data_IF_764439686751
#
_entry.id   IF_764439686751
#
_cell.length_a   1.000
_cell.length_b   1.000
_cell.length_c   1.000
_cell.angle_alpha   90.00
_cell.angle_beta   90.00
_cell.angle_gamma   90.00
#
_symmetry.space_group_name_H-M   'P 1'
#
loop_
_entity.id
_entity.type
_entity.pdbx_description
1 polymer ?
#
# COMPACT_ATOMS: atom_id res chain seq x y z
N UNK A 1 17.04 -11.20 30.94
CA UNK A 1 16.96 -11.47 29.27
C UNK A 1 15.92 -10.64 29.47
N UNK A 2 16.49 -9.31 28.98
CA UNK A 2 15.48 -7.88 28.25
C UNK A 2 14.90 -7.68 27.25
N UNK A 3 14.11 -8.42 26.87
CA UNK A 3 13.17 -8.72 25.88
C UNK A 3 12.44 -7.55 25.53
N UNK A 4 13.30 -6.22 25.21
CA UNK A 4 13.09 -4.97 24.50
C UNK A 4 12.93 -5.68 22.54
N UNK A 5 11.83 -6.18 22.80
CA UNK A 5 10.97 -6.61 21.13
C UNK A 5 10.67 -5.05 21.23
N UNK A 6 10.54 -4.15 20.59
CA UNK A 6 9.47 -3.01 19.98
C UNK A 6 8.96 -4.24 19.51
N UNK A 7 7.48 -4.01 19.06
CA UNK A 7 6.71 -4.63 18.35
C UNK A 7 7.05 -3.52 16.96
N UNK A 8 7.44 -4.41 15.94
CA UNK A 8 7.92 -3.73 14.89
C UNK A 8 6.40 -2.82 14.56
N UNK A 9 6.87 -1.43 14.91
CA UNK A 9 5.86 -0.28 14.72
C UNK A 9 4.84 -0.50 13.93
N UNK A 10 4.45 -0.92 13.76
CA UNK A 10 2.99 -1.44 12.72
C UNK A 10 2.97 0.14 11.93
N UNK A 11 4.16 0.75 11.01
CA UNK A 11 4.20 1.55 10.19
C UNK A 11 4.19 0.55 8.58
N UNK A 12 2.91 0.30 8.02
CA UNK A 12 2.77 0.07 6.59
C UNK A 12 3.94 0.66 5.76
N UNK A 13 5.29 0.26 5.64
CA UNK A 13 5.96 0.51 4.71
C UNK A 13 6.43 -0.30 3.71
N UNK A 14 6.18 -0.07 2.56
CA UNK A 14 6.82 -0.97 1.46
C UNK A 14 5.59 -0.72 0.17
N UNK A 15 5.64 -1.60 -0.51
CA UNK A 15 4.37 -1.87 -1.50
C UNK A 15 3.53 -2.64 -1.01
N UNK A 16 2.03 -2.07 -1.02
CA UNK A 16 0.84 -2.57 -0.72
C UNK A 16 -0.08 -2.98 -2.03
N UNK A 17 -0.54 -4.37 -1.90
CA UNK A 17 -1.38 -5.16 -3.41
C UNK A 17 -2.79 -5.52 -2.41
N UNK A 18 -3.37 -4.49 -2.87
CA UNK A 18 -5.25 -4.96 -2.38
C UNK A 18 -5.66 -6.03 -3.49
N UNK A 19 -6.76 -7.07 -3.33
CA UNK A 19 -6.67 -7.84 -4.34
C UNK A 19 -8.53 -8.31 -3.72
N UNK A 20 -9.42 -8.13 -5.29
CA UNK A 20 -10.26 -8.22 -4.67
C UNK A 20 -11.05 -9.63 -4.64
N UNK A 21 -12.12 -9.77 -4.50
CA UNK A 21 -12.68 -11.50 -3.70
C UNK A 21 -12.20 -12.24 -4.69
N UNK A 22 -12.17 -12.13 -6.10
CA UNK A 22 -11.82 -13.63 -7.17
C UNK A 22 -10.37 -13.11 -7.44
N UNK A 23 -9.38 -12.76 -6.43
CA UNK A 23 -7.59 -12.71 -6.12
C UNK A 23 -7.18 -11.87 -7.06
N UNK A 24 -7.77 -11.22 -8.25
CA UNK A 24 -7.28 -9.95 -8.98
C UNK A 24 -6.40 -8.97 -8.13
N UNK A 25 -5.78 -7.95 -8.60
CA UNK A 25 -5.09 -6.91 -7.68
C UNK A 25 -6.45 -5.68 -8.14
N UNK A 26 -6.63 -5.21 -7.26
CA UNK A 26 -7.96 -4.11 -7.38
C UNK A 26 -6.58 -2.61 -7.30
N UNK A 27 -6.08 -2.73 -6.27
CA UNK A 27 -4.97 -1.38 -6.04
C UNK A 27 -3.29 -1.57 -6.01
N UNK A 28 -2.55 -1.18 -6.29
CA UNK A 28 -1.41 -0.87 -5.64
C UNK A 28 -0.79 0.51 -5.75
N UNK A 29 -0.16 0.17 -4.57
CA UNK A 29 1.04 1.45 -4.19
C UNK A 29 1.80 1.10 -3.07
N UNK A 30 2.95 2.18 -2.59
CA UNK A 30 3.32 1.95 -1.91
C UNK A 30 2.92 2.91 -0.25
N UNK A 31 3.54 2.42 0.53
CA UNK A 31 2.82 3.44 1.89
C UNK A 31 4.26 3.46 3.11
N UNK A 32 4.39 4.66 3.53
CA UNK A 32 5.44 4.99 4.35
C UNK A 32 4.84 5.69 5.62
N UNK A 33 5.26 5.37 6.49
CA UNK A 33 4.58 5.53 8.26
C UNK A 33 2.72 5.59 8.29
N UNK A 34 2.70 4.65 7.39
CA UNK A 34 1.04 4.39 7.04
C UNK A 34 0.60 5.76 6.13
N UNK A 35 1.33 6.26 5.54
CA UNK A 35 0.62 6.88 4.53
C UNK A 35 1.08 6.96 3.12
N UNK A 36 -0.13 6.95 2.12
CA UNK A 36 0.09 6.57 1.07
C UNK A 36 0.86 7.57 0.27
N UNK A 37 2.09 6.71 -0.41
CA UNK A 37 3.24 7.53 -1.20
C UNK A 37 3.42 6.62 -3.02
N UNK A 38 3.98 7.86 -3.35
CA UNK A 38 4.30 7.04 -4.66
C UNK A 38 3.23 7.09 -5.62
N UNK A 39 3.16 6.44 -6.94
CA UNK A 39 2.16 5.88 -7.91
C UNK A 39 1.35 5.03 -6.95
N UNK A 40 0.03 5.39 -6.86
CA UNK A 40 -1.25 4.56 -6.78
C UNK A 40 -1.65 4.03 -8.07
N UNK A 41 -2.08 2.66 -8.13
CA UNK A 41 -2.87 2.16 -9.30
C UNK A 41 -3.65 1.86 -8.75
N UNK A 42 -5.23 1.62 -9.80
CA UNK A 42 -6.06 1.24 -9.69
C UNK A 42 -6.92 0.43 -10.37
N UNK A 43 -6.89 -0.40 -10.47
CA UNK A 43 -7.49 -1.52 -11.28
C UNK A 43 -9.17 -2.08 -11.13
N UNK A 44 -9.74 -1.97 -12.89
CA UNK A 44 -11.19 -2.52 -12.32
C UNK A 44 -10.87 -4.54 -12.00
N UNK A 45 -12.14 -4.93 -12.13
CA UNK A 45 -12.12 -6.76 -11.78
C UNK A 45 -11.52 -7.45 -13.33
N UNK A 46 -11.24 -6.58 -14.63
CA UNK A 46 -11.10 -7.27 -15.37
C UNK A 46 -9.46 -6.83 -15.36
N UNK A 47 -8.57 -6.33 -14.73
CA UNK A 47 -7.19 -5.57 -14.76
C UNK A 47 -6.98 -4.62 -15.52
N UNK A 48 -7.66 -3.56 -15.80
CA UNK A 48 -7.63 -2.51 -16.83
C UNK A 48 -7.39 -1.34 -15.83
N UNK A 49 -6.71 -0.34 -16.10
CA UNK A 49 -6.29 0.87 -15.24
C UNK A 49 -7.33 1.95 -15.46
N UNK A 50 -8.40 2.20 -14.23
CA UNK A 50 -9.40 2.53 -13.62
C UNK A 50 -8.44 4.35 -13.08
N UNK A 51 -7.59 4.26 -12.44
CA UNK A 51 -6.67 5.44 -12.12
C UNK A 51 -5.48 5.23 -11.64
N UNK A 52 -4.86 6.09 -12.07
CA UNK A 52 -3.21 6.55 -11.37
C UNK A 52 -2.71 7.58 -10.52
N UNK A 53 -2.74 7.94 -9.67
CA UNK A 53 -2.59 9.15 -8.52
C UNK A 53 -1.54 9.10 -7.79
N UNK A 54 -0.38 10.18 -8.21
CA UNK A 54 0.94 10.04 -7.27
C UNK A 54 0.63 11.11 -6.03
N UNK A 55 1.05 10.26 -4.83
CA UNK A 55 0.96 10.48 -3.46
C UNK A 55 1.96 10.86 -3.36
N UNK A 56 1.90 12.53 -2.46
CA UNK A 56 3.24 12.74 -1.84
C UNK A 56 3.26 12.82 -0.45
N UNK A 57 4.12 12.37 0.39
CA UNK A 57 4.14 12.62 1.78
C UNK A 57 4.38 14.51 1.54
N UNK A 58 3.57 15.24 2.07
CA UNK A 58 3.71 16.54 2.85
C UNK A 58 4.39 16.31 3.98
N UNK A 59 5.58 16.89 4.29
CA UNK A 59 6.34 16.59 5.72
C UNK A 59 5.92 17.51 6.85
#
# INVERSE_FOLDING_TARGET
MNLNHPLPKGNMEGEYLFYFQNGKIEMVGDYLDGQKVGEWITYDKEGNILSKENFKVTQ
#
